data_IF_352854031976
#
_entry.id   IF_352854031976
#
_cell.length_a   1.000
_cell.length_b   1.000
_cell.length_c   1.000
_cell.angle_alpha   90.00
_cell.angle_beta   90.00
_cell.angle_gamma   90.00
#
_symmetry.space_group_name_H-M   'P 1'
#
loop_
_entity.id
_entity.type
_entity.pdbx_description
1 polymer ?
#
# COMPACT_ATOMS: atom_id res chain seq x y z
N UNK A 1 -42.35 -16.46 52.11
CA UNK A 1 -41.56 -15.96 50.95
C UNK A 1 -40.44 -15.46 51.34
N UNK A 2 -39.24 -15.00 51.25
CA UNK A 2 -38.35 -14.63 51.31
C UNK A 2 -38.07 -13.63 50.34
N UNK A 3 -38.03 -12.61 51.56
CA UNK A 3 -37.56 -11.63 49.91
C UNK A 3 -36.21 -10.66 50.32
N UNK A 4 -35.54 -11.18 49.38
CA UNK A 4 -34.44 -11.17 49.00
C UNK A 4 -33.71 -9.71 48.49
N UNK A 5 -33.61 -8.26 49.26
CA UNK A 5 -33.90 -7.61 48.77
C UNK A 5 -32.65 -6.26 50.47
N UNK A 6 -31.70 -5.93 49.84
CA UNK A 6 -30.96 -5.31 50.74
C UNK A 6 -31.18 -3.78 50.49
N UNK A 7 -31.26 -2.73 51.76
CA UNK A 7 -31.07 -1.68 51.73
C UNK A 7 -29.62 -0.95 51.86
N UNK A 8 -29.27 -0.35 51.16
CA UNK A 8 -27.73 0.26 51.09
C UNK A 8 -27.94 1.41 50.62
N UNK A 9 -26.86 2.45 51.24
CA UNK A 9 -26.55 3.99 50.80
C UNK A 9 -25.85 4.28 49.58
N UNK A 10 -26.36 4.72 48.46
CA UNK A 10 -25.82 5.11 47.70
C UNK A 10 -25.29 6.49 47.23
N UNK A 11 -24.18 6.56 48.01
CA UNK A 11 -23.16 7.81 47.63
C UNK A 11 -23.51 9.16 46.57
N UNK A 12 -23.66 8.21 45.56
CA UNK A 12 -23.93 9.24 44.04
C UNK A 12 -25.34 10.11 44.05
N UNK A 13 -26.39 9.44 44.96
CA UNK A 13 -27.74 9.46 44.85
C UNK A 13 -27.82 10.36 46.00
N UNK A 14 -27.05 10.68 47.07
CA UNK A 14 -27.44 10.91 48.53
C UNK A 14 -28.59 10.04 49.05
N UNK A 15 -28.91 9.11 48.98
CA UNK A 15 -29.94 8.13 49.42
C UNK A 15 -29.74 6.89 49.62
N UNK A 16 -30.54 6.43 50.32
CA UNK A 16 -31.06 4.87 50.07
C UNK A 16 -31.31 4.19 49.36
N UNK A 17 -30.98 2.85 48.53
CA UNK A 17 -31.55 2.49 47.27
C UNK A 17 -31.82 0.63 48.04
N UNK A 18 -32.26 0.35 47.04
CA UNK A 18 -32.93 -0.93 47.39
C UNK A 18 -32.46 -1.89 46.11
N UNK A 19 -31.45 -2.80 46.49
CA UNK A 19 -30.95 -3.79 45.60
C UNK A 19 -30.79 -5.29 46.04
N UNK A 20 -31.05 -5.85 44.98
CA UNK A 20 -31.24 -7.70 45.52
C UNK A 20 -29.98 -8.07 45.96
N UNK A 21 -30.22 -8.66 46.86
CA UNK A 21 -29.39 -9.38 48.30
C UNK A 21 -28.33 -10.83 46.93
N UNK A 22 -28.76 -10.84 45.63
CA UNK A 22 -28.09 -11.42 44.32
C UNK A 22 -26.86 -10.98 44.14
N UNK A 23 -26.69 -9.34 44.40
CA UNK A 23 -25.83 -8.45 43.79
C UNK A 23 -24.82 -8.59 44.75
N UNK A 24 -23.65 -9.44 44.86
CA UNK A 24 -22.60 -9.99 45.38
C UNK A 24 -21.78 -8.61 45.17
N UNK A 25 -21.12 -8.41 46.24
CA UNK A 25 -20.80 -7.47 46.69
C UNK A 25 -19.22 -7.17 45.35
N UNK A 26 -19.07 -6.66 44.35
CA UNK A 26 -17.94 -6.67 43.33
C UNK A 26 -16.87 -7.24 44.26
N UNK A 27 -16.41 -8.26 44.01
CA UNK A 27 -15.10 -8.43 44.89
C UNK A 27 -14.10 -7.44 44.33
N UNK A 28 -13.28 -6.51 44.97
CA UNK A 28 -12.19 -5.86 44.25
C UNK A 28 -11.38 -6.96 43.45
N UNK A 29 -11.82 -6.90 42.16
CA UNK A 29 -10.67 -7.64 41.23
C UNK A 29 -9.36 -6.72 41.36
N UNK A 30 -8.52 -7.57 41.76
CA UNK A 30 -7.26 -7.59 41.96
C UNK A 30 -6.51 -6.45 40.88
N UNK A 31 -6.23 -5.16 41.54
CA UNK A 31 -5.83 -3.93 40.45
C UNK A 31 -5.26 -4.36 39.02
N UNK A 32 -5.91 -4.71 38.24
CA UNK A 32 -5.23 -4.14 36.84
C UNK A 32 -4.32 -3.87 36.82
N UNK A 33 -2.90 -4.12 37.09
CA UNK A 33 -1.74 -2.93 37.02
C UNK A 33 -1.42 -3.07 34.89
N UNK A 34 -2.22 -1.52 35.26
CA UNK A 34 -1.95 -1.07 33.76
C UNK A 34 -0.50 -0.50 33.72
N UNK A 35 -0.16 -1.12 32.89
CA UNK A 35 1.30 -1.06 32.82
C UNK A 35 1.40 0.56 32.27
N UNK A 36 2.74 1.54 32.42
CA UNK A 36 2.37 2.89 32.24
C UNK A 36 2.18 3.21 30.81
N UNK A 37 3.07 1.97 29.83
CA UNK A 37 2.29 1.81 28.34
C UNK A 37 1.14 2.04 27.76
N UNK A 38 0.56 0.83 28.93
CA UNK A 38 -1.15 1.06 28.55
C UNK A 38 -1.80 2.11 28.87
N UNK A 39 -1.42 2.68 30.10
CA UNK A 39 -2.22 4.31 30.80
C UNK A 39 -1.72 5.40 29.59
N UNK A 40 -0.75 5.52 28.98
CA UNK A 40 -0.18 6.05 27.82
C UNK A 40 -1.00 6.09 26.22
N UNK A 41 -1.00 4.83 26.22
CA UNK A 41 -1.55 4.45 25.09
C UNK A 41 -3.42 4.63 24.98
N UNK A 42 -3.89 4.67 26.16
CA UNK A 42 -5.25 4.79 26.54
C UNK A 42 -5.34 6.14 26.33
N UNK A 43 -4.33 6.77 26.93
CA UNK A 43 -4.63 8.66 27.15
C UNK A 43 -4.38 9.64 25.53
N UNK A 44 -3.37 9.17 25.03
CA UNK A 44 -3.45 9.82 23.76
C UNK A 44 -4.34 8.81 22.97
N UNK A 45 -5.16 7.74 23.16
CA UNK A 45 -6.78 7.44 22.44
C UNK A 45 -7.42 8.58 22.91
N UNK A 46 -7.16 9.19 24.06
CA UNK A 46 -8.52 9.98 24.75
C UNK A 46 -8.45 11.38 23.62
N UNK A 47 -7.11 11.57 23.82
CA UNK A 47 -6.64 12.96 23.18
C UNK A 47 -7.21 13.05 22.07
N UNK A 48 -6.93 11.60 20.74
CA UNK A 48 -7.32 11.92 19.63
C UNK A 48 -8.86 12.10 19.45
N UNK A 49 -10.02 12.26 20.16
CA UNK A 49 -10.85 12.67 20.29
C UNK A 49 -11.49 14.21 20.50
N UNK A 50 -10.36 14.81 20.89
CA UNK A 50 -10.71 16.80 20.67
C UNK A 50 -10.65 16.43 19.52
N UNK A 51 -11.35 16.74 18.70
CA UNK A 51 -11.28 17.66 17.79
C UNK A 51 -11.72 19.54 18.44
N UNK A 52 -10.46 20.14 18.22
CA UNK A 52 -10.38 21.61 17.95
C UNK A 52 -10.14 21.81 16.91
N UNK A 53 -11.58 22.48 16.82
CA UNK A 53 -11.79 23.01 14.88
C UNK A 53 -10.86 24.16 15.36
N UNK A 54 -9.88 24.08 13.91
CA UNK A 54 -9.07 25.15 13.51
C UNK A 54 -7.09 24.83 13.14
N UNK A 55 -7.06 23.77 14.06
CA UNK A 55 -5.20 23.40 14.33
C UNK A 55 -5.47 22.55 13.30
N UNK A 56 -3.92 22.97 12.41
CA UNK A 56 -3.14 21.57 11.39
C UNK A 56 -2.70 21.02 12.09
N UNK A 57 -3.18 20.00 12.85
CA UNK A 57 -1.90 19.16 13.68
C UNK A 57 -2.00 18.02 13.09
N UNK A 58 -0.64 17.50 13.10
CA UNK A 58 0.16 16.24 13.10
C UNK A 58 -0.67 15.00 14.05
N UNK A 59 -1.28 13.83 13.57
CA UNK A 59 -1.32 13.08 14.65
C UNK A 59 -0.19 11.76 14.82
N UNK A 60 0.21 12.52 15.69
CA UNK A 60 1.73 11.69 15.82
C UNK A 60 1.59 9.86 17.54
N UNK A 61 1.25 8.74 16.69
CA UNK A 61 0.56 7.77 17.43
C UNK A 61 2.23 6.83 17.70
N UNK A 62 2.76 6.47 18.66
CA UNK A 62 4.40 6.29 18.56
C UNK A 62 4.94 5.23 19.71
N UNK A 63 5.41 4.65 20.34
CA UNK A 63 6.75 4.47 21.21
C UNK A 63 7.46 5.63 21.42
N UNK A 64 7.95 5.57 22.67
CA UNK A 64 9.12 6.34 23.32
C UNK A 64 9.89 5.74 23.23
N UNK A 65 10.58 4.45 23.16
CA UNK A 65 11.79 4.16 22.93
C UNK A 65 12.15 3.75 21.37
N UNK A 66 11.20 4.08 20.44
CA UNK A 66 11.08 3.81 19.40
C UNK A 66 10.29 4.95 18.20
N UNK A 67 10.60 5.99 18.50
CA UNK A 67 9.93 6.93 18.16
C UNK A 67 10.02 7.34 16.95
N UNK A 68 8.75 7.81 16.38
CA UNK A 68 8.40 8.19 14.46
C UNK A 68 8.91 9.46 14.43
N UNK A 69 9.87 9.88 13.76
CA UNK A 69 10.19 11.36 13.38
C UNK A 69 9.49 11.76 12.42
N UNK A 70 8.89 12.92 12.67
CA UNK A 70 7.79 13.49 11.59
C UNK A 70 8.75 15.09 11.32
N UNK A 71 8.77 15.73 10.26
CA UNK A 71 9.35 16.83 10.11
C UNK A 71 9.23 17.68 9.17
N UNK A 72 8.55 18.87 9.32
CA UNK A 72 8.20 19.93 8.38
C UNK A 72 7.09 19.44 7.54
N UNK A 73 5.70 18.90 8.37
CA UNK A 73 4.57 18.28 7.79
C UNK A 73 3.18 18.74 8.46
N UNK A 74 2.41 18.60 7.77
CA UNK A 74 0.93 19.30 8.33
C UNK A 74 0.30 18.39 7.67
N UNK A 75 -1.06 18.23 8.38
CA UNK A 75 -2.51 17.01 8.59
C UNK A 75 -2.37 16.07 8.53
N UNK A 76 -0.92 15.60 8.67
CA UNK A 76 -0.82 14.08 8.65
C UNK A 76 -0.66 13.08 9.73
N UNK A 77 -1.04 11.66 9.84
CA UNK A 77 -1.52 10.69 10.70
C UNK A 77 -0.08 10.17 10.36
N UNK A 78 0.78 9.71 11.76
CA UNK A 78 1.54 8.56 11.61
C UNK A 78 1.37 8.05 13.01
N UNK A 79 1.04 6.39 12.81
CA UNK A 79 0.65 5.74 13.87
C UNK A 79 1.74 4.56 13.56
N UNK A 80 2.44 3.99 14.50
CA UNK A 80 3.54 3.23 14.34
C UNK A 80 4.62 3.42 15.29
N UNK A 81 5.83 2.78 15.12
CA UNK A 81 7.38 2.81 14.96
C UNK A 81 8.11 3.39 14.59
N UNK A 82 9.41 4.14 14.49
CA UNK A 82 10.40 4.06 13.57
C UNK A 82 10.13 4.48 12.40
N UNK A 83 8.82 5.10 12.17
CA UNK A 83 8.42 6.07 10.52
C UNK A 83 9.17 7.32 10.70
N UNK A 84 9.52 7.79 9.32
CA UNK A 84 10.24 9.13 8.86
C UNK A 84 9.51 9.54 7.99
N UNK A 85 8.84 10.44 8.16
CA UNK A 85 8.07 11.36 7.29
C UNK A 85 8.45 13.15 7.58
N UNK A 86 8.53 13.59 6.15
CA UNK A 86 9.26 14.83 6.19
C UNK A 86 9.10 15.97 4.82
N UNK A 87 8.67 16.87 5.00
CA UNK A 87 8.20 17.64 4.08
C UNK A 87 7.24 17.04 3.19
N UNK A 88 5.78 17.01 4.07
CA UNK A 88 4.20 16.10 3.93
C UNK A 88 3.50 16.77 3.85
N UNK A 89 2.20 16.26 3.57
CA UNK A 89 0.99 17.01 3.77
C UNK A 89 -0.07 15.76 3.35
N UNK A 90 -0.91 15.95 4.09
CA UNK A 90 -2.89 14.72 3.92
C UNK A 90 -2.02 13.66 4.44
N UNK A 91 -0.82 13.27 4.69
CA UNK A 91 -0.62 11.59 4.88
C UNK A 91 -0.89 10.88 6.10
N UNK A 92 -1.05 9.51 5.77
CA UNK A 92 -1.67 8.69 6.31
C UNK A 92 -0.78 7.79 6.48
N UNK A 93 0.54 7.50 7.84
CA UNK A 93 1.31 5.94 7.93
C UNK A 93 0.99 5.70 9.38
N UNK A 94 1.01 4.14 8.85
CA UNK A 94 0.74 3.18 9.75
C UNK A 94 1.44 2.07 9.99
N UNK A 95 2.28 1.80 10.89
CA UNK A 95 3.17 0.70 10.64
C UNK A 95 4.58 0.70 11.49
N UNK A 96 5.86 0.27 10.55
CA UNK A 96 7.09 0.14 10.99
C UNK A 96 8.43 0.72 9.77
N UNK A 97 8.88 1.25 10.66
CA UNK A 97 10.27 2.17 9.79
C UNK A 97 9.70 2.23 8.01
N UNK A 98 8.61 2.85 7.73
CA UNK A 98 7.99 3.52 6.73
C UNK A 98 9.02 5.35 6.24
N UNK A 99 8.86 5.29 5.35
CA UNK A 99 10.36 6.25 4.98
C UNK A 99 9.21 7.06 3.65
N UNK A 100 8.70 8.36 4.21
CA UNK A 100 8.02 9.44 3.20
C UNK A 100 8.92 10.52 3.00
N UNK A 101 8.84 11.01 2.28
CA UNK A 101 9.77 12.51 1.87
C UNK A 101 9.51 12.90 0.28
N UNK A 102 9.05 14.46 0.70
CA UNK A 102 9.40 15.04 -0.31
C UNK A 102 7.71 14.44 -1.17
N UNK A 103 6.40 14.12 -0.72
CA UNK A 103 5.20 13.62 -1.39
C UNK A 103 4.33 14.36 -0.89
N UNK A 104 2.77 13.94 -1.22
CA UNK A 104 1.58 14.35 -0.67
C UNK A 104 0.71 13.67 -0.88
N UNK A 105 -0.56 13.67 0.24
CA UNK A 105 -1.40 12.31 -0.15
C UNK A 105 -1.17 11.03 -0.32
N UNK A 106 0.05 10.46 0.58
CA UNK A 106 0.46 9.36 0.83
C UNK A 106 -0.49 8.39 1.62
N UNK A 107 -0.75 7.45 1.21
CA UNK A 107 -1.19 6.08 2.48
C UNK A 107 -0.43 5.21 2.46
N UNK A 108 0.17 5.03 3.57
CA UNK A 108 1.32 3.63 4.11
C UNK A 108 0.69 2.79 4.81
N UNK A 109 0.51 1.38 4.20
CA UNK A 109 0.20 0.46 5.77
C UNK A 109 1.09 -0.47 5.59
N UNK A 110 2.12 -0.43 6.79
CA UNK A 110 3.18 -1.99 6.52
C UNK A 110 4.04 -1.38 6.98
N UNK A 111 5.17 -2.32 6.81
CA UNK A 111 6.85 -1.91 7.37
C UNK A 111 7.90 -1.86 6.08
N UNK A 112 8.68 -0.71 6.67
CA UNK A 112 10.00 -0.62 5.87
C UNK A 112 9.65 0.04 4.22
N UNK A 113 8.43 0.36 4.00
CA UNK A 113 8.37 1.14 2.69
C UNK A 113 9.18 2.32 2.73
N UNK A 114 9.35 2.73 1.21
CA UNK A 114 9.93 4.01 0.89
C UNK A 114 8.96 4.82 -0.03
N UNK A 115 8.76 5.83 0.10
CA UNK A 115 7.93 6.60 -1.19
C UNK A 115 8.70 8.19 -1.10
N UNK A 116 8.99 8.40 -1.96
CA UNK A 116 9.84 9.84 -2.32
C UNK A 116 9.45 10.54 -3.78
N UNK A 117 9.43 11.72 -3.61
CA UNK A 117 8.63 12.27 -4.60
C UNK A 117 7.58 12.32 -5.58
N UNK A 118 6.60 11.50 -4.73
CA UNK A 118 5.47 11.11 -5.40
C UNK A 118 3.73 11.16 -4.61
N UNK A 119 3.26 11.66 -5.14
CA UNK A 119 1.79 12.02 -4.89
C UNK A 119 0.82 11.43 -4.69
N UNK A 120 -0.16 11.74 -4.33
CA UNK A 120 -1.36 10.57 -3.97
C UNK A 120 -0.92 8.81 -4.13
N UNK A 121 -0.37 8.41 -3.63
CA UNK A 121 -0.26 7.07 -3.46
C UNK A 121 -0.75 6.12 -2.54
N UNK A 122 -1.24 4.96 -2.62
CA UNK A 122 -1.79 3.92 -1.63
C UNK A 122 -0.71 3.21 -1.80
N UNK A 123 -0.08 2.71 -0.89
CA UNK A 123 1.11 1.44 -0.38
C UNK A 123 0.46 0.55 0.85
N UNK A 124 0.36 -0.89 0.10
CA UNK A 124 -0.26 -1.93 1.38
C UNK A 124 1.25 -2.82 1.39
N UNK A 125 1.48 -3.10 2.54
CA UNK A 125 2.49 -4.11 2.49
C UNK A 125 3.90 -3.82 2.57
N UNK A 126 4.89 -4.49 2.49
CA UNK A 126 6.20 -4.57 3.09
C UNK A 126 7.41 -4.78 2.52
N UNK A 127 8.27 -2.82 2.71
CA UNK A 127 9.47 -3.10 1.90
C UNK A 127 9.20 -2.81 0.41
N UNK A 128 8.31 -2.27 -0.19
CA UNK A 128 8.01 -1.36 -1.06
C UNK A 128 8.74 -0.03 -1.33
N UNK A 129 8.84 0.27 -2.82
CA UNK A 129 10.05 1.28 -3.32
C UNK A 129 9.03 2.25 -4.05
N UNK A 130 8.82 3.47 -3.95
CA UNK A 130 7.95 4.31 -4.79
C UNK A 130 8.96 5.71 -4.92
N UNK A 131 9.03 5.85 -6.46
CA UNK A 131 10.05 7.03 -6.28
C UNK A 131 9.39 8.16 -7.43
N UNK A 132 9.18 9.36 -7.34
CA UNK A 132 9.01 9.97 -8.47
C UNK A 132 7.58 9.74 -9.41
N UNK A 133 6.57 9.13 -8.73
CA UNK A 133 5.13 9.24 -9.45
C UNK A 133 4.36 9.99 -8.61
N UNK A 134 3.22 10.30 -9.78
CA UNK A 134 1.87 10.83 -9.05
C UNK A 134 0.95 9.56 -9.27
N UNK A 135 -0.04 9.48 -8.59
CA UNK A 135 -1.73 8.49 -8.46
C UNK A 135 -0.94 7.00 -8.48
N UNK A 136 -1.26 6.21 -7.35
CA UNK A 136 -0.90 5.39 -7.85
C UNK A 136 -1.46 3.98 -6.79
N UNK A 137 -1.23 2.67 -6.81
CA UNK A 137 -1.43 1.79 -5.74
C UNK A 137 -0.19 0.62 -6.04
N UNK A 138 0.38 0.36 -4.42
CA UNK A 138 1.58 -0.36 -5.16
C UNK A 138 0.58 -1.71 -4.17
N UNK A 139 0.76 -3.05 -3.92
CA UNK A 139 -0.25 -3.90 -3.00
C UNK A 139 1.02 -4.79 -3.12
N UNK A 140 2.09 -5.38 -1.79
CA UNK A 140 2.79 -6.75 -1.69
C UNK A 140 3.87 -6.32 -1.42
N UNK A 141 4.79 -7.12 -1.25
CA UNK A 141 5.94 -7.50 -1.04
C UNK A 141 7.21 -7.22 -2.19
N UNK A 142 8.53 -6.03 -1.33
CA UNK A 142 9.54 -5.85 -2.61
C UNK A 142 9.00 -5.10 -3.86
N UNK A 143 8.09 -4.57 -4.07
CA UNK A 143 7.74 -3.74 -5.05
C UNK A 143 8.43 -2.22 -5.14
N UNK A 144 8.71 -2.23 -6.43
CA UNK A 144 9.80 -1.11 -7.28
C UNK A 144 8.87 -0.52 -8.14
N UNK A 145 8.15 0.66 -7.97
CA UNK A 145 7.43 1.51 -9.01
C UNK A 145 7.73 2.82 -8.97
N UNK A 146 8.86 3.34 -10.15
CA UNK A 146 9.59 4.67 -10.66
C UNK A 146 9.18 5.39 -11.82
N UNK A 147 9.08 6.67 -11.64
CA UNK A 147 8.71 7.38 -13.02
C UNK A 147 7.18 7.04 -13.99
N UNK A 148 6.37 7.35 -13.16
CA UNK A 148 5.03 7.24 -13.86
C UNK A 148 4.02 7.56 -12.78
N UNK A 149 2.58 7.29 -13.69
CA UNK A 149 1.29 7.50 -13.30
C UNK A 149 0.11 6.91 -13.11
N UNK A 150 -0.90 6.76 -12.23
CA UNK A 150 -1.96 6.09 -12.38
C UNK A 150 -1.80 4.84 -12.45
N UNK A 151 -0.85 3.80 -11.77
CA UNK A 151 -0.13 2.50 -11.65
C UNK A 151 -0.97 2.19 -10.82
N UNK A 152 -1.72 0.34 -10.77
CA UNK A 152 -2.25 -0.36 -9.84
C UNK A 152 -0.98 -1.66 -9.88
N UNK A 153 -0.53 -1.63 -8.93
CA UNK A 153 1.04 -2.94 -9.03
C UNK A 153 0.59 -3.83 -7.62
N UNK A 154 0.33 -5.33 -8.06
CA UNK A 154 -0.15 -6.32 -6.75
C UNK A 154 0.77 -7.13 -7.05
N UNK A 155 1.26 -7.55 -5.84
CA UNK A 155 2.05 -8.78 -5.93
C UNK A 155 3.46 -8.46 -5.33
N UNK A 156 4.13 -9.79 -5.35
CA UNK A 156 5.51 -9.69 -4.62
C UNK A 156 6.33 -9.45 -6.02
N UNK A 157 7.40 -8.58 -5.72
CA UNK A 157 8.72 -8.54 -6.13
C UNK A 157 8.96 -7.69 -7.74
N UNK A 158 7.26 -7.52 -7.97
CA UNK A 158 7.25 -6.47 -9.45
C UNK A 158 8.01 -4.99 -9.04
N UNK A 159 9.08 -4.97 -10.87
CA UNK A 159 9.29 -4.24 -10.59
C UNK A 159 9.54 -2.99 -12.30
N UNK A 160 8.61 -1.91 -12.30
CA UNK A 160 8.20 -1.22 -12.59
C UNK A 160 8.85 0.36 -12.86
N UNK A 161 9.54 0.50 -13.95
CA UNK A 161 10.42 1.90 -14.04
C UNK A 161 10.07 2.67 -15.77
N UNK A 162 10.00 3.84 -15.63
CA UNK A 162 9.67 4.82 -16.51
C UNK A 162 10.98 5.25 -16.70
N UNK A 163 10.77 5.80 -17.99
CA UNK A 163 11.97 6.97 -18.12
C UNK A 163 11.96 8.03 -17.25
N UNK A 164 13.62 8.67 -16.98
CA UNK A 164 13.85 9.95 -16.14
C UNK A 164 13.54 10.72 -16.29
N UNK A 165 12.99 10.89 -17.39
CA UNK A 165 12.33 12.07 -18.00
C UNK A 165 10.85 12.83 -17.99
N UNK A 166 10.62 13.24 -16.54
CA UNK A 166 10.08 14.14 -15.98
C UNK A 166 8.18 14.08 -16.49
N UNK A 167 7.62 13.01 -15.79
CA UNK A 167 6.57 12.74 -15.42
C UNK A 167 5.50 12.10 -17.02
N UNK A 168 6.39 12.14 -18.01
CA UNK A 168 5.88 11.18 -19.37
C UNK A 168 6.22 9.82 -19.25
N UNK A 169 6.73 9.54 -17.82
CA UNK A 169 7.13 8.00 -18.56
C UNK A 169 6.09 6.58 -19.01
N UNK A 170 4.94 6.48 -17.89
CA UNK A 170 3.74 5.67 -18.22
C UNK A 170 2.85 6.09 -17.82
N UNK A 171 1.84 5.75 -18.68
CA UNK A 171 0.76 6.04 -17.55
C UNK A 171 -0.31 4.72 -17.91
N UNK A 172 -1.51 4.58 -16.59
CA UNK A 172 -2.29 3.72 -16.25
C UNK A 172 -1.76 2.26 -16.21
N UNK A 173 -0.94 2.06 -16.07
CA UNK A 173 -0.28 0.66 -15.86
C UNK A 173 -1.08 -0.24 -14.89
N UNK A 174 -1.66 -1.08 -15.30
CA UNK A 174 -2.07 -2.40 -14.32
C UNK A 174 -0.71 -3.35 -14.44
N UNK A 175 -0.28 -4.08 -13.20
CA UNK A 175 0.41 -5.30 -13.29
C UNK A 175 0.34 -6.37 -11.71
N UNK A 176 -0.46 -7.34 -12.18
CA UNK A 176 -1.18 -8.10 -11.20
C UNK A 176 0.01 -9.73 -11.04
N UNK A 177 0.48 -9.93 -9.85
CA UNK A 177 1.45 -11.25 -10.09
C UNK A 177 2.68 -11.07 -9.30
N UNK A 178 3.77 -11.68 -9.80
CA UNK A 178 5.01 -11.64 -9.21
C UNK A 178 6.07 -12.02 -9.89
N UNK A 179 7.35 -11.33 -9.65
CA UNK A 179 7.95 -11.42 -10.49
C UNK A 179 8.34 -10.41 -11.61
N UNK A 180 7.32 -9.72 -11.85
CA UNK A 180 7.46 -8.84 -13.42
C UNK A 180 8.07 -7.81 -13.42
N UNK A 181 8.48 -7.58 -14.62
CA UNK A 181 9.51 -6.57 -14.54
C UNK A 181 9.33 -5.60 -15.88
N UNK A 182 8.61 -4.35 -15.65
CA UNK A 182 8.09 -3.68 -17.33
C UNK A 182 9.05 -2.22 -17.23
N UNK A 183 9.80 -2.31 -18.30
CA UNK A 183 10.35 -0.87 -18.71
C UNK A 183 9.79 0.09 -19.53
N UNK A 184 9.79 1.22 -19.14
CA UNK A 184 8.99 2.41 -19.77
C UNK A 184 7.50 1.51 -20.36
N UNK A 185 6.73 0.95 -19.90
CA UNK A 185 5.16 0.28 -20.03
C UNK A 185 4.40 1.91 -19.81
N UNK A 186 3.28 1.75 -21.19
CA UNK A 186 2.10 2.79 -21.27
C UNK A 186 1.06 1.67 -21.06
N UNK A 187 -0.04 2.20 -20.63
CA UNK A 187 -1.31 2.10 -21.04
C UNK A 187 -1.97 0.52 -21.18
N UNK A 188 -1.07 -0.09 -20.48
CA UNK A 188 -0.74 -1.75 -20.61
C UNK A 188 -1.75 -2.77 -19.00
N UNK A 189 -1.90 -3.26 -19.50
CA UNK A 189 -2.76 -4.70 -18.39
C UNK A 189 -1.75 -5.60 -18.65
N UNK A 190 -0.83 -6.32 -17.62
CA UNK A 190 0.13 -7.55 -17.34
C UNK A 190 -0.25 -8.17 -15.70
N UNK A 191 -0.85 -9.41 -16.35
CA UNK A 191 -1.54 -10.51 -15.31
C UNK A 191 -0.89 -11.15 -15.88
N UNK A 192 0.18 -12.13 -14.56
CA UNK A 192 0.87 -13.52 -14.54
C UNK A 192 1.94 -13.20 -13.73
N UNK A 193 2.75 -14.29 -13.92
CA UNK A 193 4.38 -14.37 -12.90
C UNK A 193 5.91 -14.18 -14.46
N UNK A 194 6.74 -13.25 -13.69
CA UNK A 194 7.98 -13.55 -14.37
C UNK A 194 7.80 -13.10 -15.76
N UNK A 195 6.99 -12.02 -15.95
CA UNK A 195 6.73 -11.21 -16.73
C UNK A 195 7.95 -10.43 -17.15
N UNK A 196 8.53 -10.13 -18.39
CA UNK A 196 10.09 -9.37 -18.85
C UNK A 196 9.16 -8.51 -19.90
N UNK A 197 8.98 -7.37 -19.74
CA UNK A 197 8.06 -6.18 -20.60
C UNK A 197 9.07 -5.14 -21.12
N UNK A 198 9.59 -5.13 -22.24
CA UNK A 198 10.15 -3.49 -22.60
C UNK A 198 9.51 -2.92 -23.41
N UNK A 199 9.02 -1.60 -23.55
CA UNK A 199 8.63 -0.46 -23.66
C UNK A 199 7.00 -0.51 -24.22
N UNK A 200 6.41 -1.68 -23.34
CA UNK A 200 4.78 -2.12 -23.95
C UNK A 200 4.13 -0.76 -24.15
N UNK A 201 3.40 -1.19 -24.99
CA UNK A 201 2.23 0.01 -25.22
C UNK A 201 0.67 -0.23 -25.51
N UNK A 202 -0.05 0.57 -24.99
CA UNK A 202 -1.31 0.15 -25.13
C UNK A 202 -1.95 -1.61 -25.00
N UNK A 203 -0.97 -2.41 -24.58
CA UNK A 203 -1.26 -3.94 -24.96
C UNK A 203 -1.42 -4.66 -23.57
N UNK A 204 -2.18 -5.85 -23.77
CA UNK A 204 -2.86 -6.38 -22.83
C UNK A 204 -2.06 -8.03 -22.91
N UNK A 205 -1.32 -8.50 -21.37
CA UNK A 205 -0.33 -9.79 -21.30
C UNK A 205 -0.97 -10.08 -20.56
N UNK A 206 -1.41 -11.54 -20.64
CA UNK A 206 -1.90 -12.29 -19.50
C UNK A 206 -1.63 -13.57 -19.98
N UNK A 207 -0.46 -14.24 -18.76
CA UNK A 207 0.11 -15.30 -18.31
C UNK A 207 1.32 -15.10 -17.78
N UNK A 208 1.57 -16.51 -17.82
CA UNK A 208 3.37 -16.63 -16.65
C UNK A 208 4.38 -17.15 -17.62
N UNK A 209 5.52 -16.85 -17.37
CA UNK A 209 6.92 -17.51 -17.85
C UNK A 209 7.34 -17.83 -16.69
N UNK A 210 8.20 -18.72 -17.20
CA UNK A 210 9.24 -19.68 -16.17
C UNK A 210 10.06 -18.30 -15.64
N UNK A 211 10.78 -18.09 -15.09
CA UNK A 211 11.82 -17.34 -14.00
C UNK A 211 13.45 -16.89 -14.54
N UNK A 212 13.56 -18.64 -15.51
CA UNK A 212 15.07 -18.62 -16.18
C UNK A 212 14.75 -18.00 -17.53
N UNK A 213 13.32 -17.84 -18.35
CA UNK A 213 13.27 -17.45 -19.45
C UNK A 213 13.85 -16.01 -19.57
N UNK A 214 14.68 -15.63 -20.47
CA UNK A 214 15.14 -14.47 -20.80
C UNK A 214 14.29 -13.88 -22.18
N UNK A 215 13.54 -13.04 -21.76
CA UNK A 215 13.14 -11.82 -22.86
C UNK A 215 14.45 -11.83 -23.61
N UNK A 216 13.63 -12.34 -25.07
CA UNK A 216 14.34 -11.63 -26.08
C UNK A 216 14.69 -10.58 -26.31
N UNK A 217 16.11 -10.05 -26.45
CA UNK A 217 16.08 -8.64 -26.00
C UNK A 217 15.80 -7.52 -27.74
N UNK A 218 15.77 -9.01 -28.39
CA UNK A 218 15.81 -8.29 -30.03
C UNK A 218 14.21 -8.51 -29.90
N UNK A 219 13.35 -8.89 -29.18
CA UNK A 219 11.84 -8.15 -29.25
C UNK A 219 11.37 -7.10 -28.68
N UNK A 220 11.38 -6.28 -29.41
CA UNK A 220 11.56 -4.72 -29.04
C UNK A 220 9.86 -4.42 -28.81
N UNK A 221 9.60 -3.77 -27.95
CA UNK A 221 8.35 -3.12 -27.99
C UNK A 221 7.03 -3.53 -28.44
N UNK A 222 6.20 -4.20 -27.55
CA UNK A 222 5.09 -4.51 -27.55
C UNK A 222 3.79 -3.47 -28.06
N UNK A 223 3.37 -3.03 -28.93
CA UNK A 223 2.61 -1.89 -29.33
C UNK A 223 1.19 -2.60 -29.62
N UNK A 224 -0.02 -2.12 -29.14
CA UNK A 224 -1.24 -2.84 -29.21
C UNK A 224 -1.46 -3.99 -29.24
N UNK A 225 -1.04 -5.01 -28.16
CA UNK A 225 -0.73 -6.49 -28.81
C UNK A 225 -1.56 -7.14 -27.72
N UNK A 226 -1.97 -7.90 -27.90
CA UNK A 226 -2.94 -8.56 -27.30
C UNK A 226 -2.28 -10.73 -26.80
N UNK A 227 -1.52 -10.80 -26.18
CA UNK A 227 -1.34 -11.71 -25.50
C UNK A 227 -1.82 -12.49 -24.26
N UNK A 228 -2.21 -13.71 -24.63
CA UNK A 228 -2.69 -14.55 -23.62
C UNK A 228 -2.69 -15.99 -23.60
N UNK A 229 -1.56 -16.54 -22.64
CA UNK A 229 -0.88 -18.17 -22.55
C UNK A 229 0.28 -17.79 -21.89
N UNK A 230 0.52 -18.95 -21.35
CA UNK A 230 1.83 -19.69 -20.48
C UNK A 230 2.61 -19.53 -21.78
N UNK A 231 3.50 -18.71 -21.07
CA UNK A 231 4.71 -18.81 -22.73
C UNK A 231 4.26 -17.76 -23.38
N UNK A 232 3.12 -17.27 -23.87
CA UNK A 232 2.45 -16.77 -25.03
C UNK A 232 3.66 -15.11 -25.10
N UNK A 233 4.23 -15.24 -25.90
CA UNK A 233 4.76 -13.88 -26.66
C UNK A 233 4.20 -13.09 -27.58
N UNK A 234 4.45 -11.71 -27.74
CA UNK A 234 4.46 -10.80 -29.24
C UNK A 234 5.20 -9.52 -29.11
N UNK A 235 5.62 -9.11 -29.83
CA UNK A 235 6.64 -8.87 -30.45
C UNK A 235 7.37 -8.24 -31.93
N UNK A 236 8.28 -6.90 -32.21
CA UNK A 236 8.85 -7.49 -33.32
C UNK A 236 10.07 -6.62 -33.23
N UNK A 237 10.82 -7.43 -34.52
CA UNK A 237 12.63 -6.09 -34.32
C UNK A 237 12.35 -4.60 -34.68
N UNK A 238 11.28 -4.50 -35.44
CA UNK A 238 11.32 -2.91 -36.13
C UNK A 238 10.56 -2.07 -35.62
N UNK A 239 9.85 -2.35 -33.70
CA UNK A 239 9.07 -1.47 -33.23
C UNK A 239 7.45 -1.76 -33.78
N UNK A 240 6.80 -2.42 -34.53
CA UNK A 240 5.58 -2.79 -34.87
C UNK A 240 5.04 -3.64 -33.58
N UNK A 241 4.09 -2.87 -33.89
CA UNK A 241 2.66 -4.33 -33.06
C UNK A 241 1.09 -4.70 -33.72
N UNK A 242 0.41 -4.13 -32.89
CA UNK A 242 -1.06 -5.00 -33.18
C UNK A 242 -1.21 -6.31 -33.53
N UNK A 243 -0.16 -7.12 -32.33
CA UNK A 243 -0.08 -8.44 -32.51
C UNK A 243 -0.96 -9.31 -31.94
N UNK A 244 -2.02 -10.53 -32.22
CA UNK A 244 -2.77 -11.30 -31.29
C UNK A 244 -1.48 -12.70 -31.33
N UNK A 245 -1.72 -13.07 -30.01
CA UNK A 245 -0.57 -14.50 -29.68
C UNK A 245 -1.70 -14.98 -28.45
N UNK A 246 -2.43 -16.10 -29.07
CA UNK A 246 -3.44 -16.92 -27.72
C UNK A 246 -2.66 -18.08 -27.77
N UNK A 247 -2.56 -18.84 -26.58
CA UNK A 247 -2.55 -20.31 -26.36
C UNK A 247 -1.37 -20.51 -25.65
N UNK A 248 -0.79 -21.49 -25.58
CA UNK A 248 0.45 -22.03 -24.73
C UNK A 248 1.76 -22.08 -25.80
N UNK A 249 2.52 -21.09 -25.48
CA UNK A 249 3.58 -20.93 -26.17
C UNK A 249 3.49 -20.36 -27.12
N UNK A 250 2.43 -19.60 -27.72
CA UNK A 250 2.21 -18.69 -29.30
C UNK A 250 2.84 -17.66 -29.10
N UNK A 251 3.48 -17.71 -30.15
CA UNK A 251 4.43 -16.74 -30.61
C UNK A 251 4.05 -15.71 -31.75
N UNK A 252 3.85 -14.65 -31.93
CA UNK A 252 3.44 -13.72 -32.42
C UNK A 252 4.55 -12.50 -33.29
N UNK A 253 5.11 -12.45 -34.11
CA UNK A 253 6.56 -12.13 -33.98
C UNK A 253 6.43 -10.85 -35.51
N UNK A 254 5.56 -10.78 -36.33
CA UNK A 254 5.39 -10.40 -37.45
C UNK A 254 4.88 -9.21 -37.05
N UNK A 255 4.63 -8.34 -37.98
CA UNK A 255 3.64 -7.08 -38.47
C UNK A 255 1.80 -7.10 -38.20
N UNK A 256 1.12 -7.43 -37.18
CA UNK A 256 0.00 -7.29 -37.49
C UNK A 256 -0.30 -8.76 -37.62
N UNK A 257 0.52 -9.85 -36.98
CA UNK A 257 0.34 -11.08 -36.86
C UNK A 257 -0.60 -11.53 -35.24
N UNK A 258 -1.42 -12.76 -36.23
CA UNK A 258 -2.51 -13.72 -35.15
C UNK A 258 -1.80 -14.59 -35.00
N UNK A 259 -1.64 -15.30 -33.88
CA UNK A 259 -1.43 -16.45 -33.87
C UNK A 259 -2.47 -17.35 -32.25
N UNK A 260 -2.45 -18.77 -33.06
CA UNK A 260 -3.97 -19.32 -31.60
C UNK A 260 -3.30 -20.77 -31.72
#
# INVERSE_FOLDING_TARGET
MNHIYKVIWSRVKNSYVVVSEIAGTAKKSGGVRISKNALAAALTAFLLTASVAGAVDNVIVGNTEAPNTVIDTTDSTVVGIENKVSKEKDDVIVGKKNTIKDSEDVRVVGKGNTVTNSDRQNVFGDNNSITNRDAGTVSGYHGIARNGTSDLVIGMGNKIEGNDTYMTGHESLTVIGNNNKAENPTSSIVIGDNQKLSAIKESVVIGSMTPEEKADPDIGQKHASVVVGYHAQSGTRDGGGMNVALGHGAKAYGWQETVT
#
